data_IF_273204908689
#
_entry.id   IF_273204908689
#
_cell.length_a   1.000
_cell.length_b   1.000
_cell.length_c   1.000
_cell.angle_alpha   90.00
_cell.angle_beta   90.00
_cell.angle_gamma   90.00
#
_symmetry.space_group_name_H-M   'P 1'
#
loop_
_entity.id
_entity.type
_entity.pdbx_description
1 polymer ?
#
# COMPACT_ATOMS: atom_id res chain seq x y z
N UNK A 1 -17.77 -6.04 14.32
CA UNK A 1 -16.37 -5.79 14.75
C UNK A 1 -16.35 -5.67 16.03
N UNK A 2 -15.70 -5.14 16.83
CA UNK A 2 -14.95 -5.34 17.98
C UNK A 2 -15.12 -4.14 18.76
N UNK A 3 -15.83 -3.58 19.56
CA UNK A 3 -15.70 -2.84 20.49
C UNK A 3 -14.34 -1.45 21.21
N UNK A 4 -15.02 -0.69 21.00
CA UNK A 4 -13.37 -0.34 22.16
C UNK A 4 -13.55 -0.52 23.27
N UNK A 5 -12.06 -1.01 24.02
CA UNK A 5 -12.00 -1.30 25.08
C UNK A 5 -11.95 -2.98 25.12
N UNK A 6 -12.64 -3.69 24.14
CA UNK A 6 -11.88 -5.13 24.23
C UNK A 6 -10.39 -5.24 23.47
N UNK A 7 -9.73 -5.36 25.02
CA UNK A 7 -8.58 -5.58 24.93
C UNK A 7 -7.86 -6.79 24.76
N UNK A 8 -8.49 -7.92 24.05
CA UNK A 8 -8.58 -9.24 23.86
C UNK A 8 -7.02 -8.75 22.59
N UNK A 9 -5.80 -9.91 22.50
CA UNK A 9 -5.30 -10.04 21.41
C UNK A 9 -5.96 -11.08 20.01
N UNK A 10 -5.59 -10.10 18.94
CA UNK A 10 -6.23 -9.97 17.94
C UNK A 10 -5.44 -11.24 16.71
N UNK A 11 -6.07 -11.81 16.11
CA UNK A 11 -5.38 -12.94 15.49
C UNK A 11 -4.88 -12.05 13.49
N UNK A 12 -3.99 -12.54 13.64
CA UNK A 12 -3.58 -11.68 12.14
C UNK A 12 -3.09 -12.58 11.40
N UNK A 13 -3.24 -12.89 10.13
CA UNK A 13 -2.57 -13.85 9.05
C UNK A 13 -1.84 -13.00 9.10
N UNK A 14 -0.10 -13.80 9.14
CA UNK A 14 0.91 -13.48 8.16
C UNK A 14 1.83 -14.38 7.59
N UNK A 15 1.99 -13.45 6.25
CA UNK A 15 2.53 -14.39 4.88
C UNK A 15 4.41 -13.85 4.92
N UNK A 16 4.72 -13.91 5.46
CA UNK A 16 6.10 -13.73 5.28
C UNK A 16 6.85 -13.57 3.88
N UNK A 17 6.26 -13.88 2.85
CA UNK A 17 6.54 -13.94 1.30
C UNK A 17 7.93 -14.18 0.93
N UNK A 18 8.39 -13.95 -0.04
CA UNK A 18 9.59 -14.35 -1.05
C UNK A 18 10.96 -13.27 -0.62
N UNK A 19 11.92 -13.24 -0.97
CA UNK A 19 12.72 -12.40 -1.11
C UNK A 19 13.29 -12.21 0.73
N UNK A 20 13.11 -10.58 0.52
CA UNK A 20 13.27 -9.80 1.16
C UNK A 20 11.83 -9.97 2.67
N UNK A 21 11.20 -10.66 2.09
CA UNK A 21 9.86 -10.61 2.81
C UNK A 21 9.85 -11.32 4.37
N UNK A 22 10.39 -12.43 4.63
CA UNK A 22 10.85 -13.37 5.95
C UNK A 22 11.88 -11.94 6.74
N UNK A 23 12.95 -11.33 6.34
CA UNK A 23 13.63 -10.17 7.05
C UNK A 23 12.68 -9.26 7.86
N UNK A 24 11.83 -8.92 6.58
CA UNK A 24 11.05 -7.28 7.15
C UNK A 24 9.95 -7.90 7.99
N UNK A 25 9.53 -9.06 7.34
CA UNK A 25 8.14 -9.90 8.27
C UNK A 25 8.66 -9.98 9.69
N UNK A 26 10.08 -10.78 9.56
CA UNK A 26 11.23 -10.61 11.15
C UNK A 26 11.07 -9.63 12.06
N UNK A 27 11.69 -8.68 11.50
CA UNK A 27 11.56 -7.25 12.02
C UNK A 27 10.11 -6.57 12.71
N UNK A 28 9.53 -6.98 12.06
CA UNK A 28 7.52 -6.73 12.33
C UNK A 28 7.01 -7.38 13.66
N UNK A 29 7.79 -9.10 13.88
CA UNK A 29 7.37 -9.70 14.91
C UNK A 29 8.61 -9.39 16.39
N UNK A 30 9.38 -9.27 16.38
CA UNK A 30 10.15 -8.41 17.57
C UNK A 30 10.09 -7.05 18.01
N UNK A 31 9.22 -6.55 16.80
CA UNK A 31 8.88 -4.81 17.23
C UNK A 31 7.58 -4.69 17.94
N UNK A 32 6.37 -5.72 17.74
CA UNK A 32 5.54 -6.21 17.78
C UNK A 32 5.41 -6.88 19.08
N UNK A 33 5.66 -7.97 19.58
CA UNK A 33 6.33 -8.56 20.61
C UNK A 33 6.98 -7.63 21.77
N UNK A 34 8.51 -7.07 21.55
CA UNK A 34 8.98 -5.75 22.55
C UNK A 34 8.26 -4.72 22.90
N UNK A 35 6.95 -4.14 22.44
CA UNK A 35 6.15 -3.30 22.97
C UNK A 35 4.92 -4.20 23.37
N UNK A 36 5.08 -5.35 23.57
CA UNK A 36 3.32 -6.36 23.59
C UNK A 36 2.66 -5.70 23.61
N UNK A 37 2.30 -5.95 22.13
CA UNK A 37 1.36 -5.40 21.08
C UNK A 37 0.37 -6.65 21.45
N UNK A 38 -1.46 -6.09 21.22
CA UNK A 38 -2.13 -7.20 21.59
C UNK A 38 -2.88 -8.00 20.39
N UNK A 39 -1.87 -8.64 19.36
CA UNK A 39 -2.01 -9.72 18.48
C UNK A 39 -0.84 -10.31 18.55
N UNK A 40 -0.98 -11.60 18.07
CA UNK A 40 -0.57 -12.61 17.66
C UNK A 40 -0.77 -13.10 16.26
N UNK A 41 0.64 -13.86 15.65
CA UNK A 41 0.40 -14.02 14.07
C UNK A 41 0.21 -15.35 14.04
N UNK A 42 -0.28 -16.17 13.04
CA UNK A 42 -0.88 -17.18 12.18
C UNK A 42 0.05 -16.98 10.83
N UNK A 43 0.72 -17.50 11.04
CA UNK A 43 2.14 -17.73 10.03
C UNK A 43 1.85 -18.83 8.77
N UNK A 44 1.77 -18.64 7.54
CA UNK A 44 1.63 -19.16 6.29
C UNK A 44 2.93 -18.85 5.70
N UNK A 45 3.45 -20.01 5.15
CA UNK A 45 4.26 -20.29 4.03
C UNK A 45 3.72 -20.01 2.36
N UNK A 46 4.03 -18.67 2.13
CA UNK A 46 3.56 -18.34 0.65
C UNK A 46 4.33 -17.72 0.24
N UNK A 47 4.44 -18.75 -1.45
CA UNK A 47 5.86 -18.14 -2.28
C UNK A 47 5.25 -17.86 -3.79
N UNK A 48 5.23 -16.66 -4.07
CA UNK A 48 5.21 -16.61 -5.55
C UNK A 48 5.39 -17.21 -6.73
N UNK A 49 6.02 -18.40 -6.89
CA UNK A 49 5.53 -19.29 -7.65
C UNK A 49 4.85 -20.56 -7.43
N UNK A 50 4.09 -20.89 -6.76
CA UNK A 50 3.02 -21.47 -6.34
C UNK A 50 1.84 -20.82 -7.34
N UNK A 51 1.14 -21.78 -7.67
CA UNK A 51 0.23 -22.12 -8.95
C UNK A 51 -1.18 -21.21 -8.22
N UNK A 52 -1.53 -21.54 -7.06
CA UNK A 52 -2.49 -20.55 -6.34
C UNK A 52 -2.11 -20.54 -4.90
N UNK A 53 -3.00 -19.21 -4.29
CA UNK A 53 -2.74 -19.30 -2.87
C UNK A 53 -3.28 -20.19 -1.81
N UNK A 54 -2.88 -20.81 -1.45
CA UNK A 54 -3.44 -22.16 -0.26
C UNK A 54 -4.61 -21.95 -0.06
N UNK A 55 -5.34 -22.23 -0.10
CA UNK A 55 -6.93 -22.36 0.35
C UNK A 55 -6.62 -21.99 1.99
N UNK A 56 -6.32 -22.62 2.83
CA UNK A 56 -6.45 -22.47 3.93
C UNK A 56 -5.77 -21.13 4.71
N UNK A 57 -5.32 -20.42 4.27
CA UNK A 57 -4.81 -19.37 3.94
C UNK A 57 -5.51 -18.33 3.47
N UNK A 58 -6.47 -18.11 2.54
CA UNK A 58 -7.57 -17.92 2.20
C UNK A 58 -8.48 -17.60 3.73
N UNK A 59 -8.69 -19.21 4.07
CA UNK A 59 -9.77 -19.13 5.29
C UNK A 59 -9.11 -18.67 6.19
N UNK A 60 -7.98 -18.56 6.71
CA UNK A 60 -7.30 -17.67 7.62
C UNK A 60 -7.46 -16.44 7.60
N UNK A 61 -7.48 -15.67 6.87
CA UNK A 61 -7.87 -14.60 6.10
C UNK A 61 -8.92 -13.82 6.77
N UNK A 62 -9.84 -14.83 5.63
CA UNK A 62 -11.53 -14.83 6.22
C UNK A 62 -12.05 -14.70 7.59
N UNK A 63 -11.39 -15.39 8.64
CA UNK A 63 -11.85 -15.67 9.92
C UNK A 63 -10.93 -14.75 11.10
N UNK A 64 -9.59 -14.32 10.76
CA UNK A 64 -8.95 -13.19 11.08
C UNK A 64 -9.53 -11.54 10.51
N UNK A 65 -10.10 -11.34 9.29
CA UNK A 65 -9.99 -10.20 8.58
C UNK A 65 -9.03 -9.80 8.36
N UNK A 66 -8.04 -9.84 9.14
CA UNK A 66 -6.43 -9.06 8.54
C UNK A 66 -5.49 -9.75 8.23
N UNK A 67 -4.74 -9.53 7.46
CA UNK A 67 -3.63 -9.97 7.34
C UNK A 67 -2.09 -9.05 7.31
N UNK A 68 -1.29 -9.34 7.21
CA UNK A 68 0.37 -8.50 7.19
C UNK A 68 1.03 -9.36 5.78
N UNK A 69 1.52 -9.38 5.14
CA UNK A 69 2.49 -9.85 4.28
C UNK A 69 3.73 -9.24 3.36
N UNK A 70 4.50 -10.15 3.50
CA UNK A 70 5.95 -9.80 2.67
C UNK A 70 5.14 -9.27 1.08
N UNK A 71 6.53 -9.26 0.21
CA UNK A 71 6.62 -9.15 -0.87
C UNK A 71 6.31 -10.52 -1.88
N UNK A 72 5.25 -10.79 -2.72
CA UNK A 72 5.31 -12.04 -3.32
C UNK A 72 5.83 -11.50 -4.75
N UNK A 73 6.68 -12.94 -5.44
CA UNK A 73 7.03 -13.07 -6.34
C UNK A 73 6.12 -13.15 -7.48
N UNK A 74 6.56 -12.18 -8.29
CA UNK A 74 5.34 -12.21 -9.91
C UNK A 74 6.33 -13.05 -10.85
N UNK A 75 6.09 -13.89 -11.72
CA UNK A 75 6.92 -14.48 -12.71
C UNK A 75 6.83 -13.39 -13.76
N UNK A 76 7.33 -13.63 -14.62
CA UNK A 76 7.43 -12.47 -16.03
C UNK A 76 7.31 -13.29 -16.74
N UNK A 77 6.41 -13.06 -17.89
CA UNK A 77 6.14 -13.81 -18.99
C UNK A 77 5.12 -15.11 -18.47
N UNK A 78 4.21 -16.02 -19.43
CA UNK A 78 3.50 -17.21 -19.45
C UNK A 78 2.09 -16.55 -18.93
N UNK A 79 0.77 -17.37 -19.71
CA UNK A 79 -0.50 -16.87 -18.41
C UNK A 79 -0.64 -17.43 -17.10
N UNK A 80 0.09 -17.45 -16.21
CA UNK A 80 0.19 -17.99 -14.46
C UNK A 80 -0.29 -16.21 -14.39
N UNK A 81 -1.45 -16.21 -13.41
CA UNK A 81 -2.24 -14.97 -12.70
C UNK A 81 -1.20 -14.81 -11.79
N UNK A 82 -1.00 -13.48 -11.45
CA UNK A 82 -0.34 -12.95 -9.73
C UNK A 82 -0.64 -13.33 -8.76
N UNK A 83 -0.09 -14.19 -7.87
CA UNK A 83 -0.39 -14.56 -6.17
C UNK A 83 -1.33 -12.98 -5.84
N UNK A 84 -0.85 -12.30 -5.88
CA UNK A 84 -0.63 -10.60 -5.55
C UNK A 84 -2.42 -10.45 -6.31
N UNK A 85 -2.30 -10.44 -7.14
CA UNK A 85 -4.26 -10.56 -7.65
C UNK A 85 -5.17 -11.63 -7.64
N UNK A 86 -4.49 -12.80 -7.51
CA UNK A 86 -5.33 -13.53 -6.88
C UNK A 86 -6.40 -13.19 -5.51
N UNK A 87 -5.29 -12.49 -4.47
CA UNK A 87 -5.86 -12.69 -2.91
C UNK A 87 -6.14 -10.96 -2.88
N UNK A 88 -6.28 -10.15 -3.84
CA UNK A 88 -7.00 -8.74 -4.45
C UNK A 88 -8.58 -9.43 -4.84
N UNK A 89 -8.51 -10.74 -5.51
CA UNK A 89 -10.15 -10.79 -6.10
C UNK A 89 -10.58 -11.87 -5.14
N UNK A 90 -9.94 -12.55 -4.56
CA UNK A 90 -10.87 -13.66 -3.39
C UNK A 90 -11.25 -12.63 -2.55
N UNK A 91 -10.61 -11.71 -1.93
CA UNK A 91 -11.15 -11.13 -0.71
C UNK A 91 -11.49 -9.57 -1.26
N UNK A 92 -12.07 -9.35 -2.28
CA UNK A 92 -12.86 -8.11 -2.55
C UNK A 92 -11.72 -6.90 -2.60
N UNK A 93 -10.41 -7.07 -2.22
CA UNK A 93 -9.82 -5.40 -1.62
C UNK A 93 -9.18 -4.51 -2.81
N UNK A 94 -10.82 -4.12 -2.97
CA UNK A 94 -10.97 -3.33 -4.05
C UNK A 94 -10.10 -1.56 -3.67
N UNK A 95 -9.66 -1.58 -2.55
CA UNK A 95 -9.17 0.21 -2.59
C UNK A 95 -7.44 -0.51 -2.10
N UNK A 96 -6.39 -0.03 -3.01
CA UNK A 96 -5.56 0.12 -2.65
C UNK A 96 -4.72 1.65 -2.19
N UNK A 97 -4.20 1.36 -0.97
CA UNK A 97 -4.23 2.88 -0.04
C UNK A 97 -1.76 2.54 0.24
N UNK A 98 -1.86 4.03 -0.35
CA UNK A 98 -0.52 3.95 -0.36
C UNK A 98 0.08 5.58 0.09
N UNK A 99 0.64 5.41 1.53
CA UNK A 99 0.93 7.09 2.25
C UNK A 99 2.35 7.27 2.03
N UNK A 100 2.63 8.15 0.97
CA UNK A 100 3.73 9.15 0.10
C UNK A 100 4.50 10.10 1.14
N UNK A 101 5.16 10.44 2.07
CA UNK A 101 5.37 11.34 3.06
C UNK A 101 6.83 11.41 3.29
N UNK A 102 7.65 12.75 3.31
CA UNK A 102 8.61 13.00 4.31
C UNK A 102 8.87 12.52 5.33
N UNK A 103 9.96 11.57 5.70
CA UNK A 103 10.04 11.18 6.63
C UNK A 103 11.55 12.39 7.49
N UNK A 104 11.07 12.82 8.83
CA UNK A 104 11.92 14.01 9.06
C UNK A 104 13.26 13.28 9.26
N UNK A 105 14.14 14.23 9.01
CA UNK A 105 15.74 14.04 8.86
C UNK A 105 15.97 13.03 7.68
N UNK A 106 14.93 12.22 7.04
CA UNK A 106 15.96 11.93 5.69
C UNK A 106 15.76 12.65 4.40
N UNK A 107 17.08 13.05 3.60
CA UNK A 107 16.63 13.87 2.52
C UNK A 107 16.36 13.62 1.38
N UNK A 108 15.34 14.53 0.85
CA UNK A 108 14.49 14.38 -0.10
C UNK A 108 14.87 15.47 -1.23
N UNK A 109 14.43 15.50 -2.51
CA UNK A 109 14.55 16.52 -3.31
C UNK A 109 13.43 17.28 -3.24
N UNK A 110 11.85 16.78 -2.50
CA UNK A 110 11.03 18.20 -2.20
C UNK A 110 11.02 17.75 -0.84
N UNK A 111 10.42 19.02 -0.38
CA UNK A 111 10.16 19.07 1.10
C UNK A 111 8.56 19.10 1.51
N UNK A 112 7.96 18.56 2.62
CA UNK A 112 6.53 18.78 3.18
C UNK A 112 5.28 18.03 2.17
N UNK A 113 5.91 17.25 1.27
CA UNK A 113 5.31 16.04 1.01
C UNK A 113 4.50 15.02 1.87
N UNK A 114 2.89 15.03 1.79
CA UNK A 114 1.98 14.26 2.29
C UNK A 114 1.07 13.74 1.77
N UNK A 115 1.27 12.44 0.86
CA UNK A 115 0.33 12.45 -0.01
C UNK A 115 -0.33 11.12 0.23
N UNK A 116 -1.66 10.79 -0.18
CA UNK A 116 -2.35 9.76 0.04
C UNK A 116 -3.00 9.17 -1.53
N UNK A 117 -2.47 7.88 -1.77
CA UNK A 117 -2.87 7.44 -2.98
C UNK A 117 -3.66 6.88 -2.65
N UNK A 118 -4.94 6.45 -3.40
CA UNK A 118 -5.77 5.82 -3.41
C UNK A 118 -6.13 5.24 -4.80
N UNK A 119 -6.52 3.55 -5.13
CA UNK A 119 -5.70 3.15 -6.05
C UNK A 119 -7.35 2.28 -6.00
N UNK A 120 -8.20 1.94 -7.66
CA UNK A 120 -9.05 0.74 -7.37
C UNK A 120 -8.32 -0.12 -8.20
N UNK A 121 -8.70 -1.33 -7.76
CA UNK A 121 -7.89 -2.56 -7.21
C UNK A 121 -8.11 -3.87 -7.73
N UNK A 122 -9.18 -3.73 -8.87
CA UNK A 122 -10.63 -4.42 -9.05
C UNK A 122 -10.29 -4.98 -10.29
N UNK A 123 -10.78 -3.96 -10.98
CA UNK A 123 -11.20 -3.79 -12.46
C UNK A 123 -10.13 -2.64 -13.43
N UNK A 124 -10.24 -2.23 -14.93
CA UNK A 124 -9.44 -1.40 -15.45
C UNK A 124 -8.38 -2.34 -16.32
N UNK A 125 -7.24 -2.17 -16.74
CA UNK A 125 -6.38 -2.73 -17.40
C UNK A 125 -5.62 -3.98 -16.60
N UNK A 126 -5.87 -4.05 -15.13
CA UNK A 126 -5.27 -5.07 -14.75
C UNK A 126 -6.75 -6.22 -14.48
N UNK A 127 -7.82 -5.89 -15.44
CA UNK A 127 -8.82 -7.31 -15.85
C UNK A 127 -8.21 -8.49 -16.29
N UNK A 128 -7.12 -8.22 -17.25
CA UNK A 128 -6.31 -8.90 -18.14
C UNK A 128 -6.91 -9.31 -19.47
N UNK A 129 -8.13 -8.99 -19.57
CA UNK A 129 -8.65 -9.36 -20.31
C UNK A 129 -8.22 -9.23 -21.95
N UNK A 130 -7.15 -9.83 -23.09
CA UNK A 130 -6.72 -9.85 -24.04
C UNK A 130 -6.55 -10.73 -24.55
N UNK A 131 -6.68 -10.29 -26.12
CA UNK A 131 -6.97 -11.51 -27.12
C UNK A 131 -6.29 -10.83 -28.55
N UNK A 132 -5.77 -12.08 -28.97
CA UNK A 132 -5.10 -11.79 -30.47
C UNK A 132 -6.05 -11.81 -31.30
N UNK A 133 -6.38 -11.16 -32.58
CA UNK A 133 -7.51 -10.98 -33.49
C UNK A 133 -7.03 -11.65 -34.02
N UNK A 134 -5.88 -11.53 -35.11
CA UNK A 134 -5.16 -12.42 -36.12
C UNK A 134 -3.86 -12.12 -35.67
N UNK A 135 -3.17 -12.97 -36.04
CA UNK A 135 -1.14 -12.85 -35.79
C UNK A 135 -1.24 -11.31 -35.86
N UNK A 136 -0.20 -10.96 -35.12
CA UNK A 136 -0.04 -9.30 -34.92
C UNK A 136 -0.34 -8.60 -34.69
N UNK A 137 -1.66 -8.59 -34.42
CA UNK A 137 -2.79 -7.46 -33.45
C UNK A 137 -3.85 -8.17 -32.14
N UNK A 138 -2.96 -7.60 -31.37
CA UNK A 138 -3.63 -7.68 -30.00
C UNK A 138 -4.36 -6.51 -29.31
N UNK A 139 -5.73 -6.76 -28.90
CA UNK A 139 -7.23 -6.72 -28.39
C UNK A 139 -6.74 -6.49 -26.90
N UNK A 140 -6.54 -5.02 -25.55
CA UNK A 140 -6.48 -4.94 -24.37
C UNK A 140 -7.53 -4.08 -24.30
N UNK A 141 -8.76 -4.99 -22.95
CA UNK A 141 -10.24 -4.34 -23.22
C UNK A 141 -10.02 -3.82 -21.47
N UNK A 142 -10.30 -2.62 -21.35
CA UNK A 142 -10.13 -1.75 -20.01
C UNK A 142 -11.54 -1.69 -20.05
N UNK A 143 -12.16 -2.75 -18.84
CA UNK A 143 -13.28 -2.41 -18.12
C UNK A 143 -13.42 -1.43 -16.68
N UNK A 144 -14.06 -0.32 -16.99
CA UNK A 144 -14.55 0.36 -15.82
C UNK A 144 -15.92 0.48 -15.56
N UNK A 145 -16.54 0.29 -13.99
CA UNK A 145 -17.05 0.20 -13.87
C UNK A 145 -18.21 1.01 -13.20
N UNK A 146 -19.22 1.66 -13.08
CA UNK A 146 -20.23 2.63 -12.66
C UNK A 146 -19.89 2.24 -10.59
N UNK A 147 -20.34 0.80 -10.42
CA UNK A 147 -20.35 0.22 -9.27
C UNK A 147 -18.70 0.22 -8.84
N UNK A 148 -17.18 -0.26 -9.52
CA UNK A 148 -16.11 -0.12 -8.22
C UNK A 148 -16.04 1.37 -8.35
N UNK A 149 -16.20 2.42 -9.55
CA UNK A 149 -15.67 3.69 -9.32
C UNK A 149 -16.53 4.52 -8.46
N UNK A 150 -17.63 4.41 -8.01
CA UNK A 150 -18.50 5.08 -6.99
C UNK A 150 -17.58 4.19 -5.40
N UNK A 151 -17.81 2.89 -5.29
CA UNK A 151 -16.77 2.74 -4.22
C UNK A 151 -15.32 2.99 -3.64
N UNK A 152 -14.94 2.89 -4.69
CA UNK A 152 -13.27 3.52 -4.57
C UNK A 152 -13.15 4.98 -4.53
N UNK A 153 -14.56 5.81 -4.79
CA UNK A 153 -14.42 7.10 -5.05
C UNK A 153 -14.84 7.59 -3.40
N UNK A 154 -16.28 6.98 -3.21
CA UNK A 154 -16.49 6.63 -1.96
C UNK A 154 -15.56 6.35 -0.35
N UNK A 155 -14.60 5.50 -0.73
CA UNK A 155 -13.56 5.39 0.28
C UNK A 155 -12.36 6.35 0.03
N UNK A 156 -12.59 6.92 -1.18
CA UNK A 156 -11.08 8.27 -1.02
C UNK A 156 -11.86 9.50 -0.21
N UNK A 157 -13.27 9.40 -0.10
CA UNK A 157 -13.49 10.88 0.47
C UNK A 157 -13.78 10.39 1.78
N UNK A 158 -13.97 9.25 1.95
CA UNK A 158 -14.33 8.53 3.62
C UNK A 158 -13.14 8.99 4.41
N UNK A 159 -11.81 8.37 3.69
CA UNK A 159 -10.59 8.20 4.47
C UNK A 159 -10.26 9.56 4.63
N UNK A 160 -10.76 10.42 3.72
CA UNK A 160 -10.16 12.09 4.03
C UNK A 160 -10.89 12.56 4.80
N UNK A 161 -12.39 12.27 5.26
CA UNK A 161 -12.74 13.22 6.21
C UNK A 161 -12.48 12.20 7.41
N UNK A 162 -12.20 11.21 7.77
CA UNK A 162 -11.83 10.75 8.68
C UNK A 162 -10.33 10.99 9.30
N UNK A 163 -9.39 10.99 8.51
CA UNK A 163 -8.01 11.81 8.59
C UNK A 163 -7.60 12.95 8.32
N UNK A 164 -8.86 13.85 8.74
CA UNK A 164 -8.76 15.04 8.80
C UNK A 164 -8.18 16.26 7.41
N UNK A 165 -8.06 15.09 6.02
CA UNK A 165 -7.52 15.50 5.11
C UNK A 165 -8.08 16.62 4.44
N UNK A 166 -8.37 17.67 3.61
CA UNK A 166 -8.79 18.32 2.71
C UNK A 166 -9.56 18.57 1.27
N UNK A 167 -8.65 17.76 0.35
CA UNK A 167 -8.80 17.87 -0.89
C UNK A 167 -8.91 16.29 -1.46
N UNK A 168 -9.34 15.90 -2.25
CA UNK A 168 -9.14 15.19 -3.04
C UNK A 168 -9.16 15.05 -4.61
N UNK A 169 -8.14 14.76 -5.34
CA UNK A 169 -8.32 14.71 -6.65
C UNK A 169 -8.17 13.80 -7.31
N UNK A 170 -9.06 13.25 -8.24
CA UNK A 170 -9.36 12.53 -9.39
C UNK A 170 -8.42 12.24 -10.02
N UNK A 171 -7.80 11.60 -10.56
CA UNK A 171 -7.05 11.25 -11.72
C UNK A 171 -6.92 10.70 -12.72
N UNK A 172 -6.90 11.15 -13.77
CA UNK A 172 -7.73 10.58 -14.79
C UNK A 172 -6.84 11.00 -16.45
N UNK A 173 -7.73 10.19 -17.44
CA UNK A 173 -7.22 10.44 -19.07
C UNK A 173 -8.64 10.61 -19.65
N UNK A 174 -9.47 10.98 -19.23
CA UNK A 174 -10.87 10.99 -19.81
C UNK A 174 -10.79 12.01 -21.17
N UNK A 175 -9.99 12.98 -21.59
CA UNK A 175 -9.50 13.86 -22.58
C UNK A 175 -9.67 12.58 -23.87
N UNK A 176 -8.54 11.50 -23.40
CA UNK A 176 -9.11 10.47 -24.26
C UNK A 176 -9.65 9.39 -24.48
N UNK A 177 -10.08 8.81 -22.99
CA UNK A 177 -10.84 7.80 -23.02
C UNK A 177 -12.45 8.20 -22.72
N UNK A 178 -13.00 8.75 -23.43
CA UNK A 178 -14.15 9.80 -22.81
C UNK A 178 -15.73 8.89 -22.02
N UNK A 179 -15.21 7.81 -22.37
CA UNK A 179 -16.77 6.84 -21.74
C UNK A 179 -15.79 6.26 -20.60
N UNK A 180 -15.13 5.57 -20.81
CA UNK A 180 -14.11 4.53 -19.73
C UNK A 180 -13.77 5.33 -18.30
N UNK A 181 -13.26 6.88 -18.70
CA UNK A 181 -12.44 7.15 -17.40
C UNK A 181 -13.65 8.76 -17.21
N UNK A 182 -14.73 8.72 -18.30
CA UNK A 182 -15.54 9.82 -18.47
C UNK A 182 -16.13 9.33 -16.64
N UNK A 183 -16.93 8.07 -17.37
CA UNK A 183 -17.31 7.02 -16.10
C UNK A 183 -16.90 7.50 -14.83
N UNK A 184 -15.85 7.10 -14.49
CA UNK A 184 -14.94 7.34 -13.03
C UNK A 184 -15.28 8.51 -12.78
N UNK A 185 -14.77 9.89 -13.14
CA UNK A 185 -14.78 11.28 -12.94
C UNK A 185 -16.32 11.37 -12.49
N UNK A 186 -17.33 11.11 -13.31
CA UNK A 186 -18.81 11.07 -13.22
C UNK A 186 -19.20 10.40 -11.52
N UNK A 187 -18.53 9.09 -11.35
CA UNK A 187 -18.80 8.65 -10.04
C UNK A 187 -18.03 9.24 -9.15
N UNK A 188 -16.68 10.30 -9.38
CA UNK A 188 -16.28 10.85 -8.63
C UNK A 188 -16.90 11.88 -7.95
N UNK A 189 -17.74 12.98 -9.18
CA UNK A 189 -18.02 13.93 -9.06
C UNK A 189 -19.57 13.76 -8.16
N UNK A 190 -20.30 12.50 -8.03
CA UNK A 190 -21.44 12.07 -7.49
C UNK A 190 -21.16 12.05 -6.36
N UNK A 191 -20.06 11.25 -6.29
CA UNK A 191 -19.51 11.00 -4.92
C UNK A 191 -19.25 12.49 -3.70
N UNK A 192 -18.77 13.35 -4.58
CA UNK A 192 -17.73 14.30 -3.86
C UNK A 192 -19.56 15.49 -3.10
N UNK A 193 -20.44 15.49 -4.14
CA UNK A 193 -21.71 16.22 -3.14
C UNK A 193 -21.90 15.70 -2.12
N UNK A 194 -21.80 14.40 -1.53
CA UNK A 194 -21.95 13.95 -0.16
C UNK A 194 -21.08 14.58 0.75
N UNK A 195 -19.88 15.24 0.76
CA UNK A 195 -19.04 15.59 1.00
C UNK A 195 -18.27 16.86 1.07
N UNK A 196 -19.76 17.91 1.00
CA UNK A 196 -19.39 19.49 0.98
C UNK A 196 -17.88 19.75 1.70
N UNK A 197 -17.27 19.69 2.73
CA UNK A 197 -16.24 20.00 3.97
C UNK A 197 -14.92 19.94 3.17
N UNK A 198 -14.76 18.77 1.45
CA UNK A 198 -13.63 18.44 1.06
C UNK A 198 -13.65 18.98 -0.38
N UNK A 199 -12.45 19.45 -0.40
CA UNK A 199 -12.27 20.02 -1.53
C UNK A 199 -12.07 19.18 -2.88
N UNK A 200 -13.10 19.02 -3.85
CA UNK A 200 -13.31 18.39 -5.06
C UNK A 200 -12.07 19.10 -6.02
N UNK A 201 -11.32 18.43 -6.71
CA UNK A 201 -10.72 18.72 -8.00
C UNK A 201 -9.96 17.49 -8.86
N UNK A 202 -9.81 17.38 -10.13
CA UNK A 202 -9.61 16.47 -11.38
C UNK A 202 -8.09 17.00 -12.63
N UNK A 203 -7.66 15.83 -12.10
CA UNK A 203 -6.27 16.30 -12.86
C UNK A 203 -5.90 15.35 -14.11
N UNK A 204 -5.78 15.68 -15.21
CA UNK A 204 -5.23 14.50 -16.47
C UNK A 204 -3.96 14.31 -16.08
N UNK A 205 -3.70 12.70 -16.07
CA UNK A 205 -2.74 11.74 -15.52
C UNK A 205 -1.24 12.37 -16.02
N UNK A 206 -0.81 12.75 -17.34
CA UNK A 206 0.22 13.65 -18.24
C UNK A 206 0.53 14.77 -17.21
N UNK A 207 -0.30 15.39 -16.96
CA UNK A 207 0.02 16.42 -16.34
C UNK A 207 -0.56 16.46 -14.30
N UNK A 208 -0.68 15.47 -13.71
CA UNK A 208 -0.38 14.54 -12.60
C UNK A 208 1.22 14.26 -12.26
N UNK A 209 2.17 13.80 -13.65
CA UNK A 209 2.75 12.90 -13.38
C UNK A 209 4.35 14.11 -13.44
N UNK A 210 4.14 15.31 -14.22
CA UNK A 210 4.63 16.80 -14.07
C UNK A 210 4.28 17.86 -13.41
N UNK A 211 3.17 17.66 -12.54
CA UNK A 211 3.06 18.42 -11.15
C UNK A 211 2.99 17.95 -10.27
N UNK A 212 3.66 16.34 -10.19
CA UNK A 212 4.66 15.25 -8.85
C UNK A 212 5.72 15.80 -9.07
N UNK A 213 6.25 16.02 -9.42
CA UNK A 213 7.75 16.01 -9.69
C UNK A 213 8.00 17.58 -10.03
N UNK A 214 7.10 18.34 -9.80
CA UNK A 214 7.61 20.02 -9.61
C UNK A 214 7.05 20.59 -8.74
N UNK A 215 5.88 20.08 -8.53
CA UNK A 215 5.10 20.79 -6.61
C UNK A 215 4.44 19.91 -6.01
N UNK A 216 4.87 18.76 -5.51
CA UNK A 216 4.20 17.27 -4.90
C UNK A 216 3.31 18.10 -3.40
N UNK A 217 3.06 18.72 -2.72
CA UNK A 217 2.51 19.35 -1.99
C UNK A 217 1.63 20.05 -2.17
N UNK A 218 1.27 20.21 -3.62
CA UNK A 218 -0.05 20.08 -4.05
C UNK A 218 -1.19 19.17 -3.86
N UNK A 219 -0.39 18.45 -3.41
CA UNK A 219 -1.73 17.22 -3.25
C UNK A 219 -1.58 16.65 -2.26
N UNK A 220 -2.57 16.02 -2.07
CA UNK A 220 -3.33 15.45 -0.47
C UNK A 220 -3.91 14.17 -0.80
N UNK A 221 -5.16 14.27 -0.69
CA UNK A 221 -6.03 12.62 -1.13
C UNK A 221 -5.49 12.56 -2.76
N UNK A 222 -5.32 11.42 -3.49
CA UNK A 222 -5.72 11.29 -5.02
C UNK A 222 -6.26 9.89 -5.06
N UNK A 223 -7.09 10.39 -5.94
CA UNK A 223 -8.10 8.78 -6.77
C UNK A 223 -8.38 8.55 -7.79
N UNK A 224 -7.83 7.32 -7.92
CA UNK A 224 -7.41 6.95 -9.18
C UNK A 224 -8.13 5.74 -9.81
N UNK A 225 -8.34 5.38 -11.51
CA UNK A 225 -8.51 3.89 -11.92
C UNK A 225 -7.00 3.08 -10.99
N UNK A 226 -7.05 1.98 -11.62
CA UNK A 226 -6.01 0.53 -11.49
C UNK A 226 -4.83 1.01 -11.91
N UNK A 227 -4.48 1.15 -13.51
CA UNK A 227 -3.28 1.34 -13.52
C UNK A 227 -2.34 2.91 -13.37
N UNK A 228 -3.40 3.89 -13.83
CA UNK A 228 -2.44 5.49 -13.06
C UNK A 228 -2.03 5.15 -11.64
N UNK A 229 -2.75 4.40 -10.78
CA UNK A 229 -2.57 4.59 -9.08
C UNK A 229 -1.71 3.65 -9.17
N UNK A 230 -0.70 2.73 -10.15
CA UNK A 230 0.29 2.07 -9.81
C UNK A 230 1.54 3.23 -9.88
N UNK A 231 0.92 3.81 -11.26
CA UNK A 231 2.84 4.92 -11.83
C UNK A 231 2.28 5.91 -10.44
N UNK A 232 1.58 6.85 -10.42
CA UNK A 232 0.76 7.66 -9.68
C UNK A 232 2.01 7.33 -7.86
N UNK A 233 1.59 6.17 -7.62
CA UNK A 233 1.60 5.68 -6.46
C UNK A 233 3.44 5.68 -5.98
N UNK A 234 3.70 5.04 -7.50
CA UNK A 234 5.43 4.61 -7.32
C UNK A 234 6.01 6.31 -7.64
N UNK A 235 5.67 7.06 -8.38
CA UNK A 235 5.71 7.99 -8.69
C UNK A 235 6.25 9.17 -7.17
N UNK A 236 5.24 9.32 -6.30
CA UNK A 236 4.98 9.81 -5.34
C UNK A 236 5.45 9.40 -3.79
N UNK A 237 5.94 7.86 -4.29
CA UNK A 237 6.62 7.13 -3.00
C UNK A 237 8.41 7.56 -3.62
N UNK A 238 8.19 7.68 -4.94
CA UNK A 238 10.37 8.09 -4.89
C UNK A 238 10.16 9.25 -4.38
N UNK A 239 9.75 10.53 -4.46
CA UNK A 239 9.86 11.52 -4.25
C UNK A 239 9.74 11.86 -2.77
N UNK A 240 8.85 11.29 -1.98
CA UNK A 240 8.67 10.93 -1.15
C UNK A 240 9.69 10.58 0.53
N UNK A 241 10.78 9.79 -0.54
CA UNK A 241 11.93 8.98 0.34
C UNK A 241 12.24 7.57 -0.69
N UNK A 242 11.18 7.14 -1.75
CA UNK A 242 11.60 5.61 -2.05
C UNK A 242 10.42 4.64 -1.70
N UNK A 243 10.29 3.79 -1.76
CA UNK A 243 9.40 2.46 -1.92
C UNK A 243 9.83 1.71 -0.62
N UNK A 244 11.25 1.80 0.35
CA UNK A 244 11.84 1.13 0.94
C UNK A 244 11.05 1.75 2.43
N UNK A 245 10.18 3.08 2.43
CA UNK A 245 9.94 3.84 3.62
C UNK A 245 8.43 4.12 3.39
N UNK A 246 7.83 3.71 2.10
CA UNK A 246 6.05 3.91 1.91
C UNK A 246 5.50 3.02 2.54
N UNK A 247 4.72 3.17 3.53
CA UNK A 247 3.60 2.20 3.99
C UNK A 247 2.46 1.97 3.07
N UNK A 248 1.33 0.69 3.25
CA UNK A 248 0.10 0.46 2.48
C UNK A 248 -0.63 -0.43 2.67
N UNK A 249 -1.59 -0.52 1.79
CA UNK A 249 -2.37 -1.58 1.96
C UNK A 249 -3.27 -1.77 1.04
N UNK A 250 -3.88 -3.11 1.36
CA UNK A 250 -4.94 -2.89 0.55
C UNK A 250 -6.58 -3.85 1.02
N UNK A 251 -7.47 -2.61 0.81
CA UNK A 251 -8.70 -2.63 1.77
C UNK A 251 -9.50 -2.86 0.77
N UNK A 252 -10.43 -4.20 1.67
CA UNK A 252 -12.51 -4.37 0.97
C UNK A 252 -13.56 -3.62 1.95
N UNK A 253 -14.19 -4.47 1.93
CA UNK A 253 -15.56 -4.50 2.43
C UNK A 253 -15.23 -5.19 3.75
N UNK A 254 -14.80 -6.12 4.21
CA UNK A 254 -14.83 -7.28 5.13
C UNK A 254 -13.20 -7.58 5.75
N UNK A 255 -12.36 -7.63 4.78
CA UNK A 255 -10.97 -8.11 4.31
C UNK A 255 -10.19 -6.04 4.62
N UNK A 256 -8.57 -6.87 5.08
CA UNK A 256 -7.54 -5.95 4.97
C UNK A 256 -6.35 -6.60 4.75
N UNK A 257 -5.39 -6.53 3.98
CA UNK A 257 -4.01 -6.50 3.76
C UNK A 257 -3.40 -5.65 3.86
N UNK A 258 -2.22 -5.71 4.80
CA UNK A 258 -1.38 -4.82 4.96
C UNK A 258 0.44 -4.92 4.13
N UNK A 259 0.96 -4.38 3.77
CA UNK A 259 2.02 -4.37 2.64
C UNK A 259 3.03 -3.22 2.73
N UNK A 260 3.99 -3.44 2.25
CA UNK A 260 4.67 -2.65 1.48
C UNK A 260 3.88 -1.17 0.43
N UNK A 261 3.82 -0.27 0.57
CA UNK A 261 3.05 0.64 -0.19
C UNK A 261 3.23 0.03 -1.50
N UNK A 262 4.58 1.04 -1.96
CA UNK A 262 4.91 0.60 -3.17
C UNK A 262 6.01 -0.49 -3.44
N UNK A 263 6.56 -1.47 -4.54
CA UNK A 263 6.69 -2.52 -4.55
C UNK A 263 7.47 -1.96 -6.52
N UNK A 264 8.84 -1.94 -6.31
CA UNK A 264 9.69 -1.48 -7.31
C UNK A 264 10.52 -2.56 -7.73
N UNK A 265 10.05 -4.04 -7.95
CA UNK A 265 10.46 -5.37 -8.27
C UNK A 265 11.84 -5.56 -7.32
N UNK A 266 11.70 -5.34 -6.29
CA UNK A 266 12.89 -5.92 -5.31
C UNK A 266 12.70 -6.95 -4.18
N UNK A 267 11.27 -7.75 -4.78
CA UNK A 267 11.46 -8.79 -3.94
C UNK A 267 12.58 -9.95 -4.26
N UNK A 268 13.07 -9.65 -5.23
CA UNK A 268 13.70 -10.88 -5.98
C UNK A 268 15.80 -10.36 -5.83
N UNK A 269 16.20 -9.24 -4.80
CA UNK A 269 17.22 -8.59 -5.08
C UNK A 269 17.82 -9.52 -4.18
N UNK A 270 18.99 -10.69 -4.21
CA UNK A 270 19.68 -11.96 -3.72
C UNK A 270 20.40 -11.48 -2.83
N UNK A 271 21.35 -10.34 -3.60
CA UNK A 271 22.05 -9.71 -2.76
C UNK A 271 21.87 -9.15 -1.01
N UNK A 272 20.77 -8.02 -1.12
CA UNK A 272 20.52 -7.91 -0.26
C UNK A 272 20.00 -8.37 0.81
N UNK A 273 19.14 -9.85 0.90
CA UNK A 273 18.82 -10.92 0.83
C UNK A 273 19.81 -11.40 1.24
N UNK A 274 21.07 -11.90 1.44
CA UNK A 274 22.17 -12.46 2.19
C UNK A 274 23.26 -11.60 2.85
N UNK A 275 23.36 -10.07 2.18
CA UNK A 275 24.04 -9.56 3.06
C UNK A 275 22.61 -9.03 4.83
N UNK A 276 21.23 -9.50 4.40
CA UNK A 276 20.37 -8.73 5.67
C UNK A 276 20.48 -7.66 5.87
N UNK A 277 20.52 -7.07 4.38
CA UNK A 277 20.38 -5.28 4.74
C UNK A 277 19.10 -4.93 4.13
N UNK A 278 17.97 -5.21 3.92
CA UNK A 278 16.29 -4.86 4.03
C UNK A 278 15.98 -3.96 4.64
N UNK A 279 15.16 -2.96 3.59
CA UNK A 279 15.06 -1.92 4.65
C UNK A 279 13.52 -2.52 5.69
N UNK A 280 13.37 -2.66 6.64
CA UNK A 280 12.20 -2.44 7.12
C UNK A 280 10.99 -2.04 7.42
N UNK A 281 11.47 -0.67 7.33
CA UNK A 281 10.60 0.66 7.26
C UNK A 281 9.61 0.63 7.15
N UNK A 282 9.42 0.39 6.02
CA UNK A 282 7.76 0.59 5.05
C UNK A 282 6.91 -0.33 5.39
N UNK A 283 7.38 -1.56 6.23
CA UNK A 283 6.49 -2.50 6.37
C UNK A 283 6.46 -2.53 7.85
N UNK A 284 7.26 -1.79 8.89
CA UNK A 284 6.33 -1.39 10.36
C UNK A 284 5.98 -0.64 10.36
N UNK A 285 5.52 0.02 9.32
CA UNK A 285 5.17 1.92 9.08
C UNK A 285 3.16 1.06 8.68
N UNK A 286 3.31 0.17 7.66
CA UNK A 286 2.28 -0.54 7.23
C UNK A 286 1.74 -0.98 8.12
N UNK A 287 2.21 -1.75 9.84
CA UNK A 287 1.95 -2.31 10.45
C UNK A 287 1.23 -1.60 11.79
N UNK A 288 2.25 -0.77 11.53
CA UNK A 288 1.18 1.04 12.10
C UNK A 288 -0.18 1.02 11.64
N UNK A 289 -0.46 1.18 10.00
CA UNK A 289 -1.11 1.14 9.43
C UNK A 289 -2.28 -0.43 10.17
N UNK A 290 -2.17 -0.94 10.02
CA UNK A 290 -2.70 -2.39 10.72
C UNK A 290 -3.20 -1.99 11.91
N UNK A 291 -2.53 -1.72 12.50
CA UNK A 291 -2.74 -1.25 14.30
C UNK A 291 -3.67 -0.60 14.44
N UNK A 292 -3.70 0.67 13.71
CA UNK A 292 -4.86 1.74 13.64
C UNK A 292 -6.39 0.85 13.24
N UNK A 293 -6.08 -0.12 11.97
CA UNK A 293 -7.21 -0.82 11.45
C UNK A 293 -7.76 -1.95 12.59
N UNK A 294 -7.04 -2.15 13.40
CA UNK A 294 -7.83 -3.21 14.40
C UNK A 294 -8.00 -2.42 15.80
N UNK A 295 -7.93 -1.03 15.53
CA UNK A 295 -8.47 0.12 16.74
C UNK A 295 -7.27 -0.09 17.73
N UNK A 296 -5.98 -0.12 18.07
CA UNK A 296 -5.07 0.22 18.81
C UNK A 296 -4.14 1.13 18.64
N UNK A 297 -4.56 2.49 18.39
CA UNK A 297 -3.92 3.65 18.37
C UNK A 297 -3.07 4.12 18.88
N UNK A 298 -2.59 3.56 19.98
CA UNK A 298 -1.72 3.83 21.06
C UNK A 298 -0.28 3.43 20.61
N UNK A 299 -0.68 1.88 19.88
CA UNK A 299 0.80 1.03 19.68
C UNK A 299 0.86 1.42 18.17
N UNK A 300 0.10 1.78 17.40
CA UNK A 300 0.34 2.50 16.49
C UNK A 300 1.56 3.94 16.41
N UNK A 301 1.02 4.45 16.87
CA UNK A 301 1.28 5.74 17.36
C UNK A 301 3.12 5.99 18.09
N UNK A 302 2.87 4.94 18.97
CA UNK A 302 4.41 3.94 19.75
C UNK A 302 5.28 3.81 18.70
N UNK A 303 4.55 2.46 17.59
CA UNK A 303 5.63 2.06 16.53
C UNK A 303 5.78 3.36 15.95
N UNK A 304 4.96 4.16 15.44
CA UNK A 304 5.39 5.34 14.54
C UNK A 304 6.43 6.01 14.70
N UNK A 305 6.16 6.58 16.16
CA UNK A 305 6.94 7.69 16.79
C UNK A 305 8.28 6.96 16.52
N UNK A 306 8.55 5.79 17.35
CA UNK A 306 9.68 5.12 17.12
C UNK A 306 10.65 5.18 16.02
N UNK A 307 10.00 4.82 14.77
CA UNK A 307 10.41 4.38 13.45
C UNK A 307 10.88 5.98 13.34
N UNK A 308 9.67 6.92 13.09
CA UNK A 308 10.85 8.40 13.05
C UNK A 308 11.78 8.70 13.71
N UNK A 309 11.49 8.27 14.71
CA UNK A 309 12.89 9.03 15.53
C UNK A 309 14.16 8.20 14.75
N UNK A 310 13.72 6.88 15.08
CA UNK A 310 15.45 6.49 14.46
C UNK A 310 15.68 6.95 13.22
N UNK A 311 14.77 6.68 12.11
CA UNK A 311 15.47 7.41 10.54
C UNK A 311 15.87 9.29 10.87
N UNK A 312 15.21 9.86 11.75
CA UNK A 312 15.52 11.46 12.00
C UNK A 312 17.02 11.48 12.25
N UNK A 313 17.14 10.59 13.65
CA UNK A 313 18.92 10.77 13.89
C UNK A 313 19.75 10.43 12.69
N UNK A 314 19.82 9.62 12.36
CA UNK A 314 20.49 9.47 10.77
C UNK A 314 21.59 8.58 11.28
N UNK A 315 21.76 7.68 12.35
CA UNK A 315 22.38 6.81 12.65
C UNK A 315 22.81 5.33 12.32
N UNK A 316 20.72 5.44 12.22
CA UNK A 316 20.64 3.52 11.79
C UNK A 316 19.77 3.67 10.37
N UNK A 317 20.35 4.08 9.23
CA UNK A 317 19.84 3.83 7.93
C UNK A 317 20.12 2.54 7.35
N UNK A 318 19.47 1.96 6.58
CA UNK A 318 19.98 0.99 5.56
C UNK A 318 20.42 1.58 3.72
N UNK A 319 20.80 1.26 3.55
CA UNK A 319 21.77 1.39 1.68
C UNK A 319 21.16 2.58 1.31
N UNK A 320 19.27 1.76 1.14
CA UNK A 320 18.70 2.74 -0.02
C UNK A 320 18.41 4.24 0.78
N UNK A 321 18.58 4.41 2.31
CA UNK A 321 18.29 5.12 3.08
C UNK A 321 19.59 6.57 3.07
N UNK A 322 20.80 5.78 2.18
CA UNK A 322 22.36 5.99 2.16
C UNK A 322 22.77 6.18 3.44
N UNK A 323 22.27 5.00 4.81
CA UNK A 323 23.26 4.33 5.07
C UNK A 323 23.92 3.18 5.03
N UNK A 324 24.61 2.67 6.16
CA UNK A 324 25.09 1.04 6.13
C UNK A 324 24.78 0.05 7.18
N UNK A 325 23.70 0.08 7.62
CA UNK A 325 23.31 -0.65 8.86
C UNK A 325 22.26 -1.75 8.13
N UNK A 326 22.22 -2.67 8.76
CA UNK A 326 21.32 -4.20 8.75
C UNK A 326 20.00 -4.16 8.79
N UNK A 327 18.80 -5.12 8.55
CA UNK A 327 17.64 -4.77 8.87
C UNK A 327 17.55 -5.19 10.40
N UNK A 328 18.40 -6.02 10.79
CA UNK A 328 18.81 -6.35 12.99
C UNK A 328 18.99 -4.76 13.02
N UNK A 329 20.50 -4.32 12.96
CA UNK A 329 19.73 -2.92 13.40
C UNK A 329 18.88 -1.51 13.39
N UNK A 330 18.69 -1.61 12.62
CA UNK A 330 17.61 -0.84 12.70
C UNK A 330 16.25 -1.51 13.18
N UNK A 331 16.03 -2.62 13.26
CA UNK A 331 15.23 -3.12 14.04
C UNK A 331 15.49 -2.94 15.50
N UNK A 332 16.50 -3.16 16.25
CA UNK A 332 17.26 -2.87 17.65
C UNK A 332 17.19 -1.93 18.17
N UNK A 333 17.43 -0.61 17.12
CA UNK A 333 17.26 0.87 16.88
C UNK A 333 15.97 1.11 17.54
N UNK A 334 14.68 0.76 16.65
CA UNK A 334 13.09 0.92 16.82
C UNK A 334 12.71 0.18 18.20
N UNK A 335 13.44 -1.02 18.04
CA UNK A 335 12.74 -1.18 19.54
C UNK A 335 13.37 -0.29 20.84
N UNK A 336 14.80 -0.05 20.87
CA UNK A 336 15.12 0.82 21.76
C UNK A 336 14.16 2.28 22.21
N UNK A 337 13.35 2.43 20.72
CA UNK A 337 13.03 3.93 20.62
C UNK A 337 11.38 3.79 21.15
N UNK A 338 10.98 2.71 21.33
CA UNK A 338 9.22 2.28 21.55
C UNK A 338 8.46 3.08 23.22
N UNK A 339 10.07 3.89 24.07
CA UNK A 339 9.34 4.65 25.05
C UNK A 339 8.69 6.18 25.09
#
# INVERSE_FOLDING_TARGET
>A
MPRPGDGAPRAVTLIPGDGIGPLVTGAVRQVMEAMHAPVYFESYEVRGDMPTVPPEVIDSIRRNKVCLKGGLATPVGGGVSSLNVQLRKELDLYASLVNCFNLPGLPTRHDNVDIVVIRENTEGEYSGLEHEVVPGVVESLKVITKFCSERIAKYAFEYAYLNNRKKVTAVHKANIMKLADGLFLESCREVATKYPGIQYNEIIVDNCCMQLVAKPEQFDVMVTPNLYGNLVANTAAGIAGGTGVMPGGNVGQDHAVFEQGASAGNVGNVKVVEQKKANPVALLLSSAMMLRHLQFPSFADRLETAVKRVIAEGKYRTKDLGGSSTTQEVTDAVIAHLD
#
